data_IF_185290468107
#
_entry.id   IF_185290468107
#
_cell.length_a   1.000
_cell.length_b   1.000
_cell.length_c   1.000
_cell.angle_alpha   90.00
_cell.angle_beta   90.00
_cell.angle_gamma   90.00
#
_symmetry.space_group_name_H-M   'P 1'
#
loop_
_entity.id
_entity.type
_entity.pdbx_description
1 polymer ?
#
# COMPACT_ATOMS: atom_id res chain seq x y z
N UNK A 1 4.13 2.21 -18.43
CA UNK A 1 4.87 3.81 -17.97
C UNK A 1 4.28 3.30 -16.48
N UNK A 2 2.80 2.83 -15.32
CA UNK A 2 2.49 2.86 -14.23
C UNK A 2 4.08 2.49 -13.71
N UNK A 3 5.22 1.67 -13.72
CA UNK A 3 6.21 1.52 -13.08
C UNK A 3 7.13 2.73 -12.78
N UNK A 4 7.22 3.44 -13.41
CA UNK A 4 8.19 4.93 -13.80
C UNK A 4 7.81 5.76 -12.38
N UNK A 5 6.38 5.87 -12.83
CA UNK A 5 4.92 7.16 -11.78
C UNK A 5 5.64 6.13 -10.33
N UNK A 6 5.65 4.81 -10.19
CA UNK A 6 5.87 4.21 -8.71
C UNK A 6 7.33 4.31 -7.97
N UNK A 7 7.93 4.99 -9.13
CA UNK A 7 9.61 4.93 -8.83
C UNK A 7 9.99 6.54 -8.22
N UNK A 8 8.88 7.49 -8.55
CA UNK A 8 9.03 8.84 -8.47
C UNK A 8 8.12 9.19 -7.07
N UNK A 9 7.53 7.90 -6.51
CA UNK A 9 6.41 7.97 -5.63
C UNK A 9 7.03 8.22 -3.89
N UNK A 10 6.36 9.20 -3.24
CA UNK A 10 6.70 8.88 -1.86
C UNK A 10 6.02 8.12 -0.60
N UNK A 11 7.37 7.18 -0.89
CA UNK A 11 6.84 5.68 -0.12
C UNK A 11 6.96 6.42 1.97
N UNK A 12 5.52 5.92 2.09
CA UNK A 12 5.90 5.69 3.63
C UNK A 12 5.70 4.51 4.21
N UNK A 13 6.99 4.02 5.02
CA UNK A 13 6.42 2.77 5.91
C UNK A 13 5.73 2.53 7.06
N UNK A 14 5.17 1.44 7.25
CA UNK A 14 4.29 1.33 8.49
C UNK A 14 5.40 1.51 9.74
N UNK A 15 4.50 2.24 10.43
CA UNK A 15 5.50 2.03 11.72
C UNK A 15 5.69 1.07 12.94
N UNK A 16 4.54 0.25 12.45
CA UNK A 16 4.22 -1.32 13.37
C UNK A 16 4.82 -2.80 12.41
N UNK A 17 6.17 -1.45 11.89
CA UNK A 17 6.84 -2.56 11.13
C UNK A 17 8.48 -2.66 12.17
N UNK A 18 8.38 -3.31 12.70
CA UNK A 18 9.73 -3.98 14.06
C UNK A 18 10.20 -4.83 13.34
N UNK A 19 11.61 -5.04 14.30
CA UNK A 19 12.79 -5.26 13.91
C UNK A 19 13.17 -6.87 12.88
N UNK A 20 11.92 -7.95 12.63
CA UNK A 20 11.84 -8.93 11.85
C UNK A 20 10.83 -8.74 10.63
N UNK A 21 11.17 -7.29 10.26
CA UNK A 21 11.01 -7.22 8.61
C UNK A 21 9.54 -7.44 8.12
N UNK A 22 8.84 -7.03 8.78
CA UNK A 22 7.34 -7.02 8.15
C UNK A 22 6.41 -5.85 8.26
N UNK A 23 6.20 -5.28 6.48
CA UNK A 23 6.64 -5.52 5.22
C UNK A 23 6.06 -4.68 4.39
N UNK A 24 5.36 -3.19 4.39
CA UNK A 24 4.14 -2.89 3.48
C UNK A 24 5.04 -1.16 3.54
N UNK A 25 4.89 -1.03 2.72
CA UNK A 25 5.26 0.97 2.15
C UNK A 25 3.84 1.20 1.61
N UNK A 26 3.46 2.53 1.71
CA UNK A 26 2.04 3.37 0.62
C UNK A 26 2.93 4.56 -0.02
N UNK A 27 2.03 4.57 -0.99
CA UNK A 27 2.75 6.21 -1.28
C UNK A 27 1.07 6.54 -1.99
N UNK A 28 0.73 7.41 -1.72
CA UNK A 28 0.04 8.64 -2.33
C UNK A 28 0.20 9.22 -3.80
N UNK A 29 -0.61 8.76 -4.37
CA UNK A 29 -0.78 9.16 -6.17
C UNK A 29 -1.63 9.75 -6.38
N UNK A 30 -2.04 10.99 -7.53
CA UNK A 30 -2.46 11.78 -7.57
C UNK A 30 -3.92 10.87 -7.83
N UNK A 31 -4.18 10.11 -8.39
CA UNK A 31 -5.81 9.48 -8.11
C UNK A 31 -6.12 8.25 -7.52
N UNK A 32 -4.47 7.89 -7.17
CA UNK A 32 -4.71 5.80 -6.31
C UNK A 32 -3.77 5.94 -5.25
N UNK A 33 -3.92 5.10 -4.23
CA UNK A 33 -2.88 4.72 -3.40
C UNK A 33 -2.26 2.82 -4.02
N UNK A 34 -0.69 3.55 -3.94
CA UNK A 34 0.20 2.55 -4.07
C UNK A 34 0.58 1.88 -2.70
N UNK A 35 0.85 0.09 -3.10
CA UNK A 35 1.07 -0.67 -1.77
C UNK A 35 2.08 -1.71 -2.02
N UNK A 36 3.24 -1.86 -1.79
CA UNK A 36 4.49 -2.29 -2.17
C UNK A 36 5.02 -3.29 -0.88
N UNK A 37 5.56 -4.25 -1.14
CA UNK A 37 6.41 -5.04 -0.19
C UNK A 37 7.76 -3.92 0.21
N UNK A 38 7.55 -3.76 1.37
CA UNK A 38 9.10 -3.12 2.06
C UNK A 38 10.55 -3.69 1.49
N UNK A 39 10.39 -5.19 0.98
CA UNK A 39 11.77 -6.14 1.11
C UNK A 39 11.60 -6.36 0.03
N UNK A 40 10.76 -6.14 -1.21
CA UNK A 40 11.14 -5.97 -2.40
C UNK A 40 10.36 -4.83 -3.14
N UNK A 41 11.46 -3.69 -3.04
CA UNK A 41 10.72 -2.05 -3.68
C UNK A 41 10.73 -2.44 -4.88
N UNK A 42 11.66 -3.15 -5.84
CA UNK A 42 11.73 -3.18 -7.19
C UNK A 42 10.65 -4.03 -7.56
N UNK A 43 9.96 -4.96 -6.87
CA UNK A 43 8.97 -6.07 -7.17
C UNK A 43 7.38 -5.21 -7.11
N UNK A 44 6.68 -5.79 -7.72
CA UNK A 44 5.21 -5.62 -8.38
C UNK A 44 4.59 -4.89 -6.90
N UNK A 45 3.94 -3.67 -6.93
CA UNK A 45 3.07 -3.03 -6.41
C UNK A 45 2.02 -3.10 -6.56
N UNK A 46 0.64 -3.31 -5.54
CA UNK A 46 -0.78 -3.00 -5.88
C UNK A 46 -1.17 -1.53 -6.08
N UNK A 47 -2.00 -1.16 -7.02
CA UNK A 47 -2.31 0.26 -7.01
C UNK A 47 -4.33 0.24 -7.00
N UNK A 48 -4.27 0.73 -5.86
CA UNK A 48 -6.30 1.30 -5.94
C UNK A 48 -6.43 2.47 -6.06
N UNK A 49 -7.58 2.36 -6.49
CA UNK A 49 -8.21 3.77 -6.72
C UNK A 49 -8.85 4.65 -5.73
N UNK A 50 -8.79 5.57 -4.92
CA UNK A 50 -8.87 6.36 -3.95
C UNK A 50 -10.30 5.74 -3.12
N UNK A 51 -11.10 5.25 -3.66
CA UNK A 51 -12.73 4.71 -3.77
C UNK A 51 -12.40 2.89 -2.98
N UNK A 52 -11.65 2.83 -3.68
CA UNK A 52 -11.39 1.34 -3.61
C UNK A 52 -10.44 0.89 -2.02
N UNK A 53 -9.72 2.08 -2.27
CA UNK A 53 -8.86 2.04 -0.60
C UNK A 53 -9.40 2.47 0.44
N UNK A 54 -10.42 3.42 0.42
CA UNK A 54 -11.32 4.15 0.94
C UNK A 54 -12.05 2.93 1.82
N UNK A 55 -12.61 2.08 1.07
CA UNK A 55 -13.82 0.79 0.99
C UNK A 55 -12.77 -0.47 2.20
N UNK A 56 -11.47 -0.67 1.56
CA UNK A 56 -10.83 -1.59 2.12
C UNK A 56 -10.37 -1.18 3.56
N UNK A 57 -9.65 -0.04 4.09
CA UNK A 57 -9.40 0.22 5.40
C UNK A 57 -11.24 0.30 6.39
N UNK A 58 -12.11 0.40 5.49
CA UNK A 58 -12.95 0.79 6.48
C UNK A 58 -13.56 -0.59 7.12
N UNK A 59 -13.44 -1.46 6.02
CA UNK A 59 -13.71 -3.00 6.32
C UNK A 59 -12.59 -4.12 6.80
N UNK A 60 -11.80 -3.09 6.81
CA UNK A 60 -10.30 -3.75 7.67
C UNK A 60 -10.28 -3.90 9.12
N UNK A 61 -10.72 -2.24 9.58
CA UNK A 61 -10.88 -1.40 10.91
C UNK A 61 -12.48 -2.30 11.59
N UNK A 62 -13.43 -2.63 10.61
CA UNK A 62 -14.48 -3.14 11.27
C UNK A 62 -14.03 -4.94 11.21
N UNK A 63 -13.03 -4.92 10.88
CA UNK A 63 -12.75 -6.41 11.05
C UNK A 63 -13.43 -7.28 10.22
N UNK A 64 -12.93 -7.58 9.13
CA UNK A 64 -14.00 -8.31 7.91
C UNK A 64 -14.87 -9.32 8.48
N UNK A 65 -16.13 -9.60 8.77
CA UNK A 65 -17.48 -10.45 9.28
C UNK A 65 -16.87 -11.49 8.29
N UNK A 66 -16.64 -12.68 9.15
CA UNK A 66 -16.28 -13.50 8.47
C UNK A 66 -17.41 -13.93 7.77
N UNK A 67 -17.15 -14.41 6.30
CA UNK A 67 -18.60 -14.71 5.72
C UNK A 67 -18.05 -16.38 5.13
#
# INVERSE_FOLDING_TARGET
MIRRYLNDATWKKSSRSSANGQCVEVAALDAAVACRDSKDPNGPALVFGHAAWTNFLAETKAGFPQR
#
